data_IF_701163494743
#
_entry.id   IF_701163494743
#
_cell.length_a   1.000
_cell.length_b   1.000
_cell.length_c   1.000
_cell.angle_alpha   90.00
_cell.angle_beta   90.00
_cell.angle_gamma   90.00
#
_symmetry.space_group_name_H-M   'P 1'
#
loop_
_entity.id
_entity.type
_entity.pdbx_description
1 polymer ?
#
# COMPACT_ATOMS: atom_id res chain seq x y z
N UNK A 1 24.79 28.91 -15.73
CA UNK A 1 24.27 28.76 -14.43
C UNK A 1 22.54 28.53 -14.30
N UNK A 2 21.70 27.93 -14.45
CA UNK A 2 20.59 28.05 -14.60
C UNK A 2 20.29 27.68 -13.10
N UNK A 3 19.49 28.84 -12.61
CA UNK A 3 18.78 29.01 -11.48
C UNK A 3 18.01 28.34 -11.88
N UNK A 4 17.77 26.61 -11.30
CA UNK A 4 16.66 26.17 -11.58
C UNK A 4 15.60 26.12 -10.02
N UNK A 5 14.34 26.66 -9.96
CA UNK A 5 13.43 26.89 -8.93
C UNK A 5 13.42 25.68 -7.92
N UNK A 6 13.59 26.20 -6.77
CA UNK A 6 13.08 24.98 -6.04
C UNK A 6 12.20 24.13 -5.94
N UNK A 7 10.75 24.61 -6.58
CA UNK A 7 10.20 23.49 -6.68
C UNK A 7 10.53 22.69 -8.26
N UNK A 8 11.35 23.24 -8.97
CA UNK A 8 11.43 22.06 -10.37
C UNK A 8 12.75 20.85 -10.09
N UNK A 9 13.54 21.30 -8.36
CA UNK A 9 14.02 20.33 -7.33
C UNK A 9 13.57 19.57 -7.11
N UNK A 10 12.53 19.65 -6.63
CA UNK A 10 11.41 18.89 -5.77
C UNK A 10 11.02 17.75 -6.43
N UNK A 11 10.39 18.26 -8.15
CA UNK A 11 9.78 17.49 -8.77
C UNK A 11 10.68 16.27 -9.41
N UNK A 12 11.80 16.83 -9.63
CA UNK A 12 12.77 16.23 -10.32
C UNK A 12 13.47 14.93 -9.10
N UNK A 13 13.22 15.22 -7.65
CA UNK A 13 13.73 14.32 -6.88
C UNK A 13 12.56 13.14 -6.53
N UNK A 14 11.81 13.77 -7.02
CA UNK A 14 10.59 12.83 -6.32
C UNK A 14 10.51 11.72 -7.63
N UNK A 15 10.72 12.34 -8.74
CA UNK A 15 10.88 11.73 -9.73
C UNK A 15 11.45 10.43 -10.19
N UNK A 16 12.99 10.68 -9.46
CA UNK A 16 14.32 10.14 -9.44
C UNK A 16 14.00 9.07 -8.14
N UNK A 17 13.25 9.11 -7.15
CA UNK A 17 12.69 7.97 -5.41
C UNK A 17 11.80 7.32 -6.35
N UNK A 18 10.39 7.70 -7.20
CA UNK A 18 9.83 6.92 -7.83
C UNK A 18 10.38 5.64 -8.90
N UNK A 19 11.50 6.13 -9.54
CA UNK A 19 12.26 5.03 -10.32
C UNK A 19 12.49 4.19 -9.83
N UNK A 20 12.86 4.30 -8.54
CA UNK A 20 14.01 4.09 -7.47
C UNK A 20 12.47 2.42 -7.12
N UNK A 21 12.29 3.34 -6.88
CA UNK A 21 10.68 2.07 -5.99
C UNK A 21 10.43 1.22 -7.15
N UNK A 22 9.93 2.11 -8.56
CA UNK A 22 9.72 1.25 -9.91
C UNK A 22 10.71 0.01 -9.72
N UNK A 23 12.12 -0.01 -9.62
CA UNK A 23 12.98 -0.32 -10.22
C UNK A 23 13.39 -2.33 -8.73
N UNK A 24 12.85 -1.24 -7.83
CA UNK A 24 13.14 -2.53 -6.97
C UNK A 24 12.22 -3.93 -7.42
N UNK A 25 10.43 -3.31 -7.58
CA UNK A 25 9.51 -4.17 -7.87
C UNK A 25 9.84 -4.72 -8.75
N UNK A 26 10.12 -3.89 -10.15
CA UNK A 26 10.19 -4.98 -11.40
C UNK A 26 11.83 -6.22 -10.85
N UNK A 27 12.87 -5.64 -10.74
CA UNK A 27 13.98 -6.42 -10.08
C UNK A 27 13.37 -7.78 -9.58
N UNK A 28 12.16 -7.85 -8.72
CA UNK A 28 11.67 -8.91 -8.03
C UNK A 28 10.47 -9.61 -8.87
N UNK A 29 9.93 -9.17 -10.35
CA UNK A 29 9.08 -10.31 -10.99
C UNK A 29 7.98 -9.16 -11.61
N UNK A 30 7.53 -8.14 -10.69
CA UNK A 30 6.39 -7.18 -10.88
C UNK A 30 6.75 -6.76 -12.39
N UNK A 31 5.93 -6.79 -13.27
CA UNK A 31 5.73 -6.41 -14.57
C UNK A 31 5.55 -4.88 -14.37
N UNK A 32 6.54 -4.09 -15.15
CA UNK A 32 6.66 -2.60 -15.88
C UNK A 32 4.61 -2.34 -15.80
N UNK A 33 4.20 -2.66 -16.79
CA UNK A 33 2.85 -2.41 -16.62
C UNK A 33 1.92 -1.80 -15.29
N UNK A 34 2.45 -2.53 -14.69
CA UNK A 34 1.74 -2.35 -13.66
C UNK A 34 1.85 -0.93 -12.78
N UNK A 35 3.05 -0.17 -13.55
CA UNK A 35 3.05 1.42 -13.29
C UNK A 35 2.53 2.16 -13.89
N UNK A 36 1.80 1.58 -15.11
CA UNK A 36 1.48 2.62 -16.26
C UNK A 36 0.18 3.42 -15.87
N UNK A 37 -0.54 3.48 -14.65
CA UNK A 37 -1.39 4.38 -14.37
C UNK A 37 -0.90 5.40 -13.04
N UNK A 38 0.20 6.14 -12.89
CA UNK A 38 0.94 6.89 -12.40
C UNK A 38 -0.05 8.47 -12.21
N UNK A 39 -1.35 8.52 -11.90
CA UNK A 39 -2.29 9.52 -12.18
C UNK A 39 -3.39 9.50 -11.02
N UNK A 40 -3.13 9.17 -9.60
CA UNK A 40 -3.99 9.02 -8.95
C UNK A 40 -3.62 9.20 -7.63
N UNK A 41 -3.68 10.70 -7.23
CA UNK A 41 -4.79 10.92 -6.79
C UNK A 41 -4.30 12.94 -6.91
N UNK A 42 -5.25 13.44 -7.57
CA UNK A 42 -5.37 14.93 -7.49
C UNK A 42 -7.07 14.89 -7.21
N UNK A 43 -7.42 14.04 -7.31
CA UNK A 43 -8.96 14.43 -6.99
C UNK A 43 -9.64 14.77 -5.99
N UNK A 44 -8.75 14.03 -4.85
CA UNK A 44 -9.35 14.24 -3.21
C UNK A 44 -8.53 15.45 -2.47
N UNK A 45 -7.65 15.99 -3.04
CA UNK A 45 -7.51 17.67 -2.07
C UNK A 45 -6.51 17.31 -0.95
N UNK A 46 -5.91 15.91 -0.95
CA UNK A 46 -4.43 15.45 -0.04
C UNK A 46 -3.60 15.10 -0.99
N UNK A 47 -2.18 15.89 -0.19
CA UNK A 47 -0.90 15.77 -0.68
C UNK A 47 -0.53 14.17 -0.48
N UNK A 48 -0.73 13.55 -1.60
CA UNK A 48 -0.25 11.96 -1.80
C UNK A 48 1.04 12.40 -2.40
N UNK A 49 2.10 11.97 -1.77
CA UNK A 49 3.22 12.15 -2.44
C UNK A 49 3.60 10.75 -3.64
N UNK A 50 3.77 11.08 -4.74
CA UNK A 50 3.89 10.64 -5.85
C UNK A 50 4.92 9.05 -5.61
N UNK A 51 6.01 9.00 -4.96
CA UNK A 51 6.75 7.93 -4.40
C UNK A 51 6.03 6.78 -4.06
N UNK A 52 5.02 7.27 -2.68
CA UNK A 52 4.11 6.17 -1.74
C UNK A 52 3.08 5.57 -2.76
N UNK A 53 2.48 6.36 -4.05
CA UNK A 53 1.30 5.39 -4.49
C UNK A 53 2.29 4.41 -5.42
N UNK A 54 3.18 5.14 -6.10
CA UNK A 54 3.88 3.95 -7.05
C UNK A 54 4.75 2.79 -6.04
N UNK A 55 4.64 3.14 -4.72
CA UNK A 55 5.09 1.77 -3.91
C UNK A 55 4.03 1.18 -3.58
N UNK A 56 2.59 1.71 -3.07
CA UNK A 56 1.31 1.18 -3.35
C UNK A 56 0.51 0.57 -4.38
N UNK A 57 0.95 1.04 -5.76
CA UNK A 57 0.67 0.08 -6.62
C UNK A 57 1.61 -0.76 -7.36
N UNK A 58 2.80 -0.79 -7.00
CA UNK A 58 3.90 -1.76 -6.74
C UNK A 58 3.27 -3.34 -6.06
N UNK A 59 2.70 -2.91 -5.06
CA UNK A 59 2.25 -4.22 -3.52
C UNK A 59 0.74 -4.54 -4.65
N UNK A 60 0.15 -3.90 -4.96
CA UNK A 60 -0.56 -3.92 -5.91
C UNK A 60 -0.58 -4.92 -7.08
N UNK A 61 0.52 -4.62 -7.78
CA UNK A 61 1.07 -5.47 -8.91
C UNK A 61 1.38 -6.82 -8.58
N UNK A 62 2.08 -7.21 -7.10
CA UNK A 62 1.80 -8.65 -6.74
C UNK A 62 0.79 -9.19 -6.28
N UNK A 63 -0.15 -8.30 -5.43
CA UNK A 63 -1.18 -9.22 -5.15
C UNK A 63 -2.13 -9.53 -6.29
N UNK A 64 -2.71 -8.86 -7.56
CA UNK A 64 -2.88 -9.15 -8.49
C UNK A 64 -2.70 -10.37 -9.42
N UNK A 65 -0.94 -10.52 -9.27
CA UNK A 65 -0.80 -12.14 -9.68
C UNK A 65 -1.23 -13.74 -8.82
N UNK A 66 -1.89 -13.14 -7.41
CA UNK A 66 -1.96 -14.35 -6.45
C UNK A 66 -3.64 -14.10 -6.01
N UNK A 67 -4.02 -13.17 -6.05
CA UNK A 67 -5.51 -12.40 -5.82
C UNK A 67 -6.41 -12.42 -6.37
N UNK A 68 -7.86 -12.77 -6.59
CA UNK A 68 -9.12 -11.70 -7.08
C UNK A 68 -9.31 -10.67 -6.43
N UNK A 69 -8.66 -9.30 -6.79
CA UNK A 69 -9.52 -8.22 -6.00
C UNK A 69 -10.74 -7.61 -6.73
N UNK A 70 -11.79 -7.91 -5.41
CA UNK A 70 -12.83 -7.05 -5.62
C UNK A 70 -12.92 -5.51 -5.78
N UNK A 71 -12.11 -5.05 -4.92
CA UNK A 71 -12.28 -3.78 -4.09
C UNK A 71 -10.60 -3.23 -3.67
N UNK A 72 -10.14 -1.96 -4.36
CA UNK A 72 -9.01 -1.47 -3.65
C UNK A 72 -9.49 0.31 -3.36
N UNK A 73 -8.54 0.66 -2.56
CA UNK A 73 -9.25 1.88 -1.44
C UNK A 73 -7.90 1.98 -1.43
N UNK A 74 -7.34 3.58 -1.83
CA UNK A 74 -6.59 4.66 -1.42
C UNK A 74 -7.14 5.72 -0.29
N UNK A 75 -6.21 5.89 0.85
CA UNK A 75 -6.39 6.74 1.56
C UNK A 75 -5.74 7.62 2.44
N UNK A 76 -5.18 8.41 3.40
CA UNK A 76 -4.12 8.82 3.96
C UNK A 76 -4.85 8.37 5.39
N UNK A 77 -4.32 7.81 5.94
CA UNK A 77 -5.04 7.39 7.30
C UNK A 77 -3.95 8.33 8.45
N UNK A 78 -4.99 9.85 8.38
CA UNK A 78 -4.16 10.62 9.30
C UNK A 78 -5.40 10.49 10.66
N UNK A 79 -5.83 9.96 10.84
CA UNK A 79 -6.40 9.53 12.09
C UNK A 79 -7.77 8.63 12.07
N UNK A 80 -8.01 7.53 12.96
CA UNK A 80 -8.81 6.87 13.52
C UNK A 80 -10.37 7.20 13.29
N UNK A 81 -10.21 8.55 13.40
CA UNK A 81 -11.81 9.42 13.46
C UNK A 81 -12.29 9.57 12.08
N UNK A 82 -11.40 9.24 10.94
CA UNK A 82 -12.08 9.60 9.80
C UNK A 82 -13.03 8.57 9.27
N UNK A 83 -14.13 10.07 8.43
CA UNK A 83 -15.13 9.52 7.84
C UNK A 83 -15.28 8.52 7.57
N UNK A 84 -13.89 8.47 6.25
CA UNK A 84 -13.98 7.53 4.85
C UNK A 84 -13.79 6.40 5.30
N UNK A 85 -12.73 6.16 6.62
CA UNK A 85 -12.16 4.98 7.35
C UNK A 85 -13.01 4.08 8.12
N UNK A 86 -14.23 4.94 8.69
CA UNK A 86 -15.01 4.43 9.65
C UNK A 86 -16.36 3.63 8.43
N UNK A 87 -16.54 4.71 7.43
CA UNK A 87 -17.68 3.96 6.11
C UNK A 87 -17.43 2.76 5.68
N UNK A 88 -15.33 2.39 5.18
CA UNK A 88 -15.11 1.38 5.12
C UNK A 88 -15.40 0.37 5.95
N UNK A 89 -14.68 0.51 7.16
CA UNK A 89 -15.29 -0.73 8.20
C UNK A 89 -16.57 -0.78 7.95
N UNK A 90 -17.75 0.18 8.18
CA UNK A 90 -18.78 -0.20 8.73
C UNK A 90 -19.50 -1.17 6.90
N UNK A 91 -19.14 -0.84 5.61
CA UNK A 91 -19.49 -1.36 4.30
C UNK A 91 -18.67 -3.21 4.43
N UNK A 92 -17.43 -3.14 5.31
CA UNK A 92 -16.64 -4.73 5.03
C UNK A 92 -17.64 -5.19 6.54
N UNK A 93 -17.98 -4.51 7.77
CA UNK A 93 -18.42 -5.40 8.76
C UNK A 93 -19.69 -5.94 8.00
N UNK A 94 -20.63 -4.93 7.46
CA UNK A 94 -21.85 -5.89 6.58
C UNK A 94 -21.42 -7.13 5.51
N UNK A 95 -20.81 -6.55 5.09
CA UNK A 95 -20.23 -7.52 3.94
C UNK A 95 -19.32 -8.76 4.33
N UNK A 96 -18.90 -8.62 5.31
CA UNK A 96 -17.72 -9.65 5.82
C UNK A 96 -18.17 -10.70 6.94
N UNK A 97 -19.27 -9.97 7.53
CA UNK A 97 -20.04 -10.39 8.74
C UNK A 97 -18.21 -10.22 9.78
N UNK A 98 -17.72 -8.84 9.78
CA UNK A 98 -16.47 -8.91 11.18
C UNK A 98 -17.56 -8.66 12.63
N UNK A 99 -16.99 -9.66 13.32
CA UNK A 99 -16.77 -9.53 14.38
C UNK A 99 -16.10 -8.16 15.34
N UNK A 100 -16.36 -8.42 16.99
CA UNK A 100 -15.80 -7.20 17.46
C UNK A 100 -14.65 -7.13 17.54
N UNK A 101 -13.96 -8.15 17.54
CA UNK A 101 -12.35 -8.53 17.79
C UNK A 101 -11.59 -8.33 16.35
N UNK A 102 -12.09 -8.58 15.55
CA UNK A 102 -11.80 -8.52 14.28
C UNK A 102 -12.17 -6.39 13.95
N UNK A 103 -12.93 -6.06 14.45
CA UNK A 103 -12.82 -4.79 14.28
C UNK A 103 -12.04 -3.95 15.13
N UNK A 104 -11.64 -4.41 16.25
CA UNK A 104 -10.66 -3.75 17.29
C UNK A 104 -9.24 -4.37 17.09
N UNK A 105 -9.13 -5.16 16.34
CA UNK A 105 -7.71 -5.55 15.00
C UNK A 105 -7.37 -4.49 14.56
N UNK A 106 -8.53 -3.70 13.73
CA UNK A 106 -8.40 -3.24 12.38
C UNK A 106 -7.68 -1.61 12.92
N UNK A 107 -8.33 -1.48 14.03
CA UNK A 107 -8.66 0.29 14.74
C UNK A 107 -7.38 -0.31 15.90
N UNK A 108 -7.04 -0.88 16.73
CA UNK A 108 -5.64 -1.28 17.27
C UNK A 108 -4.60 -1.21 16.25
N UNK A 109 -4.55 -1.99 15.10
CA UNK A 109 -3.48 -1.76 14.46
C UNK A 109 -3.22 -0.43 13.31
N UNK A 110 -4.38 0.91 13.72
CA UNK A 110 -4.20 1.75 12.54
C UNK A 110 -2.59 2.62 13.58
N UNK A 111 -1.76 2.77 11.74
CA UNK A 111 -0.93 3.65 11.49
C UNK A 111 -1.27 5.11 11.13
N UNK A 112 -0.53 6.21 12.00
CA UNK A 112 -0.34 7.11 11.02
C UNK A 112 0.06 6.81 9.24
N UNK A 113 -0.38 7.27 8.27
CA UNK A 113 0.01 7.10 7.21
C UNK A 113 -0.62 7.00 5.95
N UNK A 114 0.17 6.57 5.06
CA UNK A 114 -0.88 6.30 3.47
C UNK A 114 -1.32 4.61 3.80
N UNK A 115 -2.46 4.21 3.38
CA UNK A 115 -3.23 3.64 3.48
C UNK A 115 -3.54 2.74 2.14
N UNK A 116 -3.30 1.46 1.57
CA UNK A 116 -4.19 1.03 0.69
C UNK A 116 -5.04 -0.48 1.31
N UNK A 117 -6.36 -0.40 1.46
CA UNK A 117 -7.56 -1.18 1.85
C UNK A 117 -7.54 -2.05 0.55
N UNK A 118 -7.35 -3.07 0.40
CA UNK A 118 -7.60 -4.35 -0.36
C UNK A 118 -8.72 -5.54 0.63
N UNK A 119 -9.75 -5.66 -0.70
CA UNK A 119 -10.94 -6.88 -0.55
C UNK A 119 -11.19 -7.83 -1.53
N UNK A 120 -10.59 -8.83 -1.45
CA UNK A 120 -10.02 -10.01 -1.97
C UNK A 120 -11.69 -10.72 -2.22
N UNK A 121 -11.82 -11.71 -3.18
CA UNK A 121 -12.85 -12.50 -3.18
C UNK A 121 -11.98 -13.94 -2.76
N UNK A 122 -12.79 -15.22 -3.28
CA UNK A 122 -12.41 -16.58 -3.36
C UNK A 122 -10.93 -16.71 -3.75
N UNK A 123 -10.16 -17.11 -2.85
CA UNK A 123 -8.98 -17.42 -2.84
C UNK A 123 -8.51 -18.53 -2.02
N UNK A 124 -7.70 -19.16 -2.74
CA UNK A 124 -7.43 -20.78 -1.97
C UNK A 124 -7.12 -20.19 -0.61
N UNK A 125 -7.28 -20.53 0.40
CA UNK A 125 -7.35 -21.12 1.99
C UNK A 125 -5.92 -21.15 2.59
N UNK A 126 -4.94 -22.28 1.75
CA UNK A 126 -3.65 -21.80 1.79
C UNK A 126 -2.34 -20.51 1.97
N UNK A 127 -3.04 -19.68 0.56
CA UNK A 127 -2.59 -18.66 -0.05
C UNK A 127 -2.76 -17.26 0.84
N UNK A 128 -3.73 -17.23 1.59
CA UNK A 128 -4.66 -16.38 2.33
C UNK A 128 -3.97 -16.53 3.54
N UNK A 129 -3.39 -17.78 4.32
CA UNK A 129 -3.16 -18.14 5.61
C UNK A 129 -2.10 -18.16 5.61
N UNK A 130 -1.27 -17.71 4.67
CA UNK A 130 0.59 -17.54 4.53
C UNK A 130 0.50 -16.38 4.35
N UNK A 131 -0.41 -15.51 4.01
CA UNK A 131 -0.58 -14.31 4.43
C UNK A 131 -0.81 -13.84 6.55
N UNK A 132 0.35 -13.71 6.98
CA UNK A 132 0.56 -13.56 8.60
C UNK A 132 0.84 -12.04 8.49
N UNK A 133 0.41 -11.35 9.35
CA UNK A 133 0.96 -10.12 10.06
C UNK A 133 2.57 -9.75 9.57
N UNK A 134 2.87 -9.21 8.45
CA UNK A 134 4.15 -9.07 8.38
C UNK A 134 4.54 -7.61 8.66
N UNK A 135 5.58 -8.06 9.33
CA UNK A 135 5.98 -6.86 9.99
C UNK A 135 7.35 -6.36 9.25
N UNK A 136 7.14 -5.14 7.92
CA UNK A 136 8.58 -4.82 7.22
C UNK A 136 8.51 -3.25 7.96
N UNK A 137 10.09 -2.84 7.86
CA UNK A 137 10.47 -1.89 8.02
C UNK A 137 9.58 -0.38 7.70
N UNK A 138 8.66 0.42 8.00
CA UNK A 138 7.79 1.57 7.54
C UNK A 138 6.71 0.62 7.07
N UNK A 139 6.28 -0.60 6.98
CA UNK A 139 5.47 -0.88 6.09
C UNK A 139 4.33 -1.82 7.34
N UNK A 140 3.39 -1.90 7.30
CA UNK A 140 2.38 -2.71 8.66
C UNK A 140 1.28 -3.63 7.52
N UNK A 141 1.45 -4.60 8.03
CA UNK A 141 0.16 -5.21 7.09
C UNK A 141 -0.93 -6.49 7.86
N UNK A 142 -2.07 -5.77 7.62
CA UNK A 142 -2.80 -6.36 8.67
C UNK A 142 -3.93 -7.40 7.68
N UNK A 143 -4.12 -8.75 8.09
CA UNK A 143 -5.02 -9.05 7.83
C UNK A 143 -6.31 -9.98 8.18
N UNK A 144 -7.62 -9.70 7.80
CA UNK A 144 -8.62 -10.01 8.30
C UNK A 144 -9.75 -10.66 7.41
N UNK A 145 -9.73 -11.92 7.50
CA UNK A 145 -11.15 -12.38 6.47
C UNK A 145 -10.31 -12.12 4.79
N UNK A 146 -11.48 -11.66 4.46
CA UNK A 146 -11.26 -11.04 3.33
C UNK A 146 -10.59 -10.16 2.77
N UNK A 147 -10.04 -9.21 3.26
CA UNK A 147 -9.39 -7.67 3.82
C UNK A 147 -8.10 -7.82 4.10
N UNK A 148 -7.22 -7.04 3.46
CA UNK A 148 -6.12 -6.70 3.60
C UNK A 148 -6.06 -5.35 3.83
N UNK A 149 -5.28 -4.67 4.72
CA UNK A 149 -4.79 -3.75 5.00
C UNK A 149 -3.19 -3.09 4.83
N UNK A 150 -2.70 -2.34 4.38
CA UNK A 150 -1.11 -2.18 4.48
C UNK A 150 -1.25 -0.45 4.52
N UNK A 151 -0.66 -0.24 5.89
CA UNK A 151 -0.28 1.10 6.33
C UNK A 151 1.11 1.48 6.17
N UNK A 152 1.31 1.98 5.05
CA UNK A 152 3.24 2.49 5.05
C UNK A 152 3.15 4.27 5.61
N UNK A 153 3.93 4.00 6.32
CA UNK A 153 4.76 5.09 7.64
C UNK A 153 4.55 6.41 6.36
N UNK A 154 3.96 7.37 6.89
CA UNK A 154 4.37 8.58 6.07
C UNK A 154 5.84 9.57 6.05
N UNK A 155 6.74 8.93 7.07
CA UNK A 155 8.03 9.43 7.03
C UNK A 155 9.06 8.78 5.69
N UNK A 156 8.47 7.79 5.31
CA UNK A 156 9.23 7.32 4.10
C UNK A 156 9.26 7.73 2.63
N UNK A 157 9.62 9.38 3.01
CA UNK A 157 9.00 10.09 1.38
C UNK A 157 10.77 10.84 1.34
N UNK A 158 11.53 10.44 1.68
CA UNK A 158 12.96 11.28 1.23
C UNK A 158 14.14 10.43 1.50
N UNK A 159 14.21 9.41 1.57
CA UNK A 159 14.72 8.50 1.73
C UNK A 159 15.15 7.40 0.70
N UNK A 160 16.58 6.26 0.17
CA UNK A 160 16.42 4.62 0.38
C UNK A 160 15.82 4.01 1.11
N UNK A 161 15.17 4.19 1.94
CA UNK A 161 14.51 3.23 3.09
C UNK A 161 13.36 3.21 2.24
N UNK A 162 12.27 3.75 1.36
CA UNK A 162 11.24 3.25 0.90
C UNK A 162 11.72 2.47 -0.01
N UNK A 163 12.33 2.34 -1.00
CA UNK A 163 13.19 1.23 -2.11
C UNK A 163 14.02 0.12 -0.96
N UNK A 164 14.42 0.24 -0.17
CA UNK A 164 14.60 -0.87 0.67
C UNK A 164 14.06 -1.93 0.88
N UNK A 165 12.25 -0.48 1.91
CA UNK A 165 11.07 -1.23 2.40
C UNK A 165 10.41 -1.96 0.74
N UNK A 166 10.66 -1.84 -0.35
CA UNK A 166 10.25 -2.41 -1.80
C UNK A 166 10.56 -3.43 -1.78
N UNK A 167 12.04 -3.58 -1.96
CA UNK A 167 12.84 -4.93 -2.10
C UNK A 167 12.46 -5.75 -1.11
N UNK A 168 12.70 -5.81 0.12
CA UNK A 168 12.41 -6.84 1.37
C UNK A 168 11.15 -6.76 0.95
N UNK A 169 9.60 -6.11 0.88
CA UNK A 169 8.25 -6.83 0.73
C UNK A 169 8.40 -8.10 -0.28
N UNK A 170 9.17 -7.40 -1.12
CA UNK A 170 9.14 -8.30 -2.27
C UNK A 170 9.76 -9.67 -2.24
N UNK A 171 10.45 -9.55 -1.05
CA UNK A 171 11.38 -10.98 -0.50
C UNK A 171 10.81 -11.48 0.17
N UNK A 172 10.39 -10.99 0.80
CA UNK A 172 9.26 -11.97 2.09
C UNK A 172 7.94 -12.38 1.28
N UNK A 173 7.64 -11.50 0.36
CA UNK A 173 6.20 -11.99 -0.88
C UNK A 173 6.52 -13.59 -1.33
N UNK A 174 7.44 -13.07 -1.84
CA UNK A 174 7.78 -14.26 -2.88
C UNK A 174 8.33 -15.17 -1.84
N UNK A 175 8.94 -15.87 -1.11
CA UNK A 175 8.74 -16.45 0.04
C UNK A 175 7.99 -17.03 0.94
N UNK A 176 6.76 -16.40 1.06
CA UNK A 176 5.47 -16.66 0.90
C UNK A 176 4.78 -17.17 0.54
N UNK A 177 4.43 -17.40 -1.28
CA UNK A 177 4.02 -18.09 -2.41
C UNK A 177 4.36 -19.14 -2.64
N UNK A 178 5.74 -19.32 -2.53
CA UNK A 178 6.99 -20.46 -2.90
C UNK A 178 6.25 -22.08 -2.28
#
# INVERSE_FOLDING_TARGET
MILRGDEEISTMLESLYSLKVINAFVRHGVKKESFKHMNLIYEYGYSACETHEVFLEGIIGILKEKFLIEKQEYFYAGNVDDKDFKNLIQSAYKKYSLNLLDIQRIFGSFHKGYCLWIEITKCDPDNLDKLKDIQIDGLKVVRIKHIIIFYLDEHYVYDDTLTSTASTFCKEWTGVFQ
#
